data_IF_422655106664
#
_entry.id   IF_422655106664
#
_cell.length_a   1.000
_cell.length_b   1.000
_cell.length_c   1.000
_cell.angle_alpha   90.00
_cell.angle_beta   90.00
_cell.angle_gamma   90.00
#
_symmetry.space_group_name_H-M   'P 1'
#
loop_
_entity.id
_entity.type
_entity.pdbx_description
1 polymer ?
#
# COMPACT_ATOMS: atom_id res chain seq x y z
N UNK A 1 -13.63 16.95 5.87
CA UNK A 1 -12.11 15.92 6.34
C UNK A 1 -11.24 16.96 5.59
N UNK A 2 -9.95 16.82 6.05
CA UNK A 2 -8.97 17.70 5.05
C UNK A 2 -8.72 16.60 3.70
N UNK A 3 -8.32 16.79 2.86
CA UNK A 3 -8.02 16.29 1.45
C UNK A 3 -6.69 14.91 1.34
N UNK A 4 -6.62 14.35 1.53
CA UNK A 4 -5.50 13.22 2.17
C UNK A 4 -4.56 13.96 1.19
N UNK A 5 -3.35 13.96 1.27
CA UNK A 5 -1.96 14.08 0.04
C UNK A 5 -1.31 12.44 -0.52
N UNK A 6 -2.39 11.83 0.09
CA UNK A 6 -1.84 10.08 -0.40
C UNK A 6 -3.11 9.30 -0.38
N UNK A 7 -3.56 8.38 -1.27
CA UNK A 7 -4.10 7.83 -1.21
C UNK A 7 -3.21 6.29 -1.60
N UNK A 8 -3.66 5.67 -0.23
CA UNK A 8 -2.70 3.96 -0.16
C UNK A 8 -4.07 3.04 -0.62
N UNK A 9 -3.76 2.87 -1.75
CA UNK A 9 -4.70 1.57 -2.34
C UNK A 9 -4.12 -0.38 -1.63
N UNK A 10 -4.28 -0.25 -0.74
CA UNK A 10 -3.94 -1.47 0.19
C UNK A 10 -4.63 -3.21 -0.12
N UNK A 11 -4.14 -4.05 0.32
CA UNK A 11 -4.81 -5.15 0.20
C UNK A 11 -3.14 -6.31 -0.01
N UNK A 12 -4.41 -7.60 -0.32
CA UNK A 12 -3.20 -8.96 -0.82
C UNK A 12 -2.96 -9.10 -2.00
N UNK A 13 -2.18 -9.09 -2.77
CA UNK A 13 -1.83 -9.32 -4.26
C UNK A 13 -2.89 -10.14 -4.37
N UNK A 14 -3.25 -10.04 -5.79
CA UNK A 14 -4.39 -10.20 -6.26
C UNK A 14 -5.76 -9.44 -5.91
N UNK A 15 -5.87 -8.40 -5.18
CA UNK A 15 -6.64 -7.41 -4.83
C UNK A 15 -7.18 -6.60 -5.71
N UNK A 16 -6.10 -6.29 -6.77
CA UNK A 16 -6.82 -5.32 -7.94
C UNK A 16 -5.90 -4.22 -7.49
N UNK A 17 -5.61 -3.88 -6.83
CA UNK A 17 -4.63 -2.48 -5.81
C UNK A 17 -3.67 -1.82 -7.69
N UNK A 18 -3.82 -2.57 -8.24
CA UNK A 18 -2.60 -1.71 -9.16
C UNK A 18 -3.87 -0.93 -10.34
N UNK A 19 -4.62 -2.23 -10.63
CA UNK A 19 -5.62 -1.52 -11.67
C UNK A 19 -6.45 -0.30 -10.95
N UNK A 20 -6.95 -0.60 -9.84
CA UNK A 20 -8.03 0.54 -8.93
C UNK A 20 -7.07 1.49 -8.69
N UNK A 21 -5.99 1.65 -8.35
CA UNK A 21 -4.87 2.84 -8.33
C UNK A 21 -4.80 3.75 -9.12
N UNK A 22 -4.25 3.20 -10.33
CA UNK A 22 -4.31 3.59 -11.98
C UNK A 22 -5.20 4.51 -12.34
N UNK A 23 -6.57 3.72 -12.07
CA UNK A 23 -7.70 4.58 -12.34
C UNK A 23 -8.08 6.07 -11.57
N UNK A 24 -8.00 5.28 -10.23
CA UNK A 24 -8.11 6.60 -9.17
C UNK A 24 -7.27 7.57 -9.87
N UNK A 25 -5.97 7.37 -9.88
CA UNK A 25 -5.19 8.08 -10.59
C UNK A 25 -5.06 9.27 -12.01
N UNK A 26 -6.24 8.61 -12.70
CA UNK A 26 -6.47 8.79 -13.71
C UNK A 26 -7.80 9.94 -13.76
N UNK A 27 -8.53 9.28 -12.37
CA UNK A 27 -9.53 10.33 -12.63
C UNK A 27 -9.49 11.66 -11.36
N UNK A 28 -8.82 11.30 -10.51
CA UNK A 28 -8.13 12.25 -9.24
C UNK A 28 -7.04 13.36 -10.72
N UNK A 29 -6.46 12.69 -11.32
CA UNK A 29 -5.50 14.10 -11.73
C UNK A 29 -4.46 13.42 -11.07
N UNK A 30 -4.07 12.63 -10.35
CA UNK A 30 -3.19 12.96 -9.04
C UNK A 30 -1.99 11.72 -9.77
N UNK A 31 -0.92 11.50 -9.39
CA UNK A 31 0.50 10.57 -9.69
C UNK A 31 0.36 9.17 -9.29
N UNK A 32 0.33 8.33 -10.59
CA UNK A 32 0.57 6.96 -9.62
C UNK A 32 1.72 6.55 -9.67
N UNK A 33 1.62 5.86 -8.41
CA UNK A 33 2.89 4.78 -8.28
C UNK A 33 2.20 3.38 -7.93
N UNK A 34 2.89 2.24 -8.41
CA UNK A 34 3.00 0.95 -8.25
C UNK A 34 4.13 0.90 -7.54
N UNK A 35 4.11 0.03 -5.85
CA UNK A 35 4.96 -0.03 -5.04
C UNK A 35 6.25 -1.20 -4.88
N UNK A 36 5.35 -2.28 -6.05
CA UNK A 36 6.36 -3.38 -6.61
C UNK A 36 7.20 -2.89 -7.54
N UNK A 37 7.28 -1.80 -8.52
CA UNK A 37 7.88 -0.92 -8.89
C UNK A 37 9.67 -0.60 -7.97
N UNK A 38 9.47 -0.68 -7.32
CA UNK A 38 10.34 -0.07 -6.47
C UNK A 38 11.08 -0.96 -5.45
N UNK A 39 10.75 -2.13 -5.11
CA UNK A 39 11.39 -3.61 -5.00
C UNK A 39 12.97 -3.67 -5.25
N UNK A 40 14.02 -3.34 -4.22
CA UNK A 40 15.19 -3.69 -4.83
C UNK A 40 15.56 -5.12 -5.23
N UNK A 41 16.84 -5.54 -5.89
CA UNK A 41 16.86 -6.79 -6.78
C UNK A 41 16.54 -7.85 -5.73
N UNK A 42 17.42 -7.84 -4.81
CA UNK A 42 17.09 -8.53 -3.67
C UNK A 42 15.65 -9.24 -3.45
N UNK A 43 15.04 -8.08 -3.01
CA UNK A 43 13.60 -8.48 -2.60
C UNK A 43 12.32 -9.28 -4.08
N UNK A 44 13.04 -8.53 -5.60
CA UNK A 44 12.45 -9.72 -6.52
C UNK A 44 12.98 -10.76 -6.23
N UNK A 45 14.05 -11.09 -6.29
CA UNK A 45 15.03 -12.22 -6.59
C UNK A 45 14.14 -13.21 -5.19
N UNK A 46 14.22 -12.94 -4.31
CA UNK A 46 13.44 -13.82 -3.04
C UNK A 46 11.91 -14.14 -3.53
N UNK A 47 11.12 -13.18 -3.95
CA UNK A 47 10.03 -13.09 -4.01
C UNK A 47 9.90 -14.36 -5.38
N UNK A 48 10.68 -13.94 -5.99
CA UNK A 48 10.98 -14.68 -8.09
C UNK A 48 10.85 -16.45 -7.08
N UNK A 49 11.92 -16.68 -5.97
CA UNK A 49 11.79 -18.28 -5.48
C UNK A 49 10.73 -18.82 -4.83
N UNK A 50 9.73 -17.70 -4.56
CA UNK A 50 8.55 -18.09 -3.71
C UNK A 50 8.25 -18.16 -2.32
N UNK A 51 9.62 -16.95 -1.96
CA UNK A 51 10.36 -16.75 -0.91
C UNK A 51 9.54 -15.87 -0.02
N UNK A 52 8.79 -15.35 0.62
CA UNK A 52 8.56 -14.51 1.31
C UNK A 52 9.12 -13.62 1.67
N UNK A 53 8.82 -12.31 1.64
CA UNK A 53 9.42 -11.09 2.19
C UNK A 53 8.90 -11.21 3.86
N UNK A 54 10.65 -11.00 4.78
CA UNK A 54 10.10 -10.54 6.21
C UNK A 54 10.24 -8.90 6.17
N UNK A 55 10.34 -8.30 7.82
CA UNK A 55 10.51 -7.04 8.13
C UNK A 55 11.38 -6.31 7.60
N UNK A 56 12.64 -6.93 8.04
CA UNK A 56 14.22 -6.62 7.49
C UNK A 56 14.34 -6.30 6.11
N UNK A 57 13.40 -7.11 4.56
CA UNK A 57 14.00 -7.00 3.76
C UNK A 57 12.56 -5.76 2.82
N UNK A 58 11.61 -5.22 3.89
CA UNK A 58 10.22 -4.31 3.60
C UNK A 58 10.55 -3.43 3.95
N UNK A 59 11.60 -2.83 5.14
CA UNK A 59 11.60 -1.57 5.91
C UNK A 59 12.49 -0.53 5.05
N UNK A 60 13.63 -0.99 4.42
CA UNK A 60 14.09 0.12 3.84
C UNK A 60 13.39 0.39 2.39
N UNK A 61 12.81 -0.43 2.04
CA UNK A 61 11.92 -0.34 0.90
C UNK A 61 10.58 0.70 1.01
N UNK A 62 10.21 0.33 2.01
CA UNK A 62 9.11 1.42 2.58
C UNK A 62 9.79 2.80 3.08
N UNK A 63 10.69 3.18 3.72
CA UNK A 63 11.15 4.07 3.76
C UNK A 63 11.50 5.15 2.21
N UNK A 64 11.91 4.08 1.42
CA UNK A 64 12.37 4.78 -0.28
C UNK A 64 10.48 5.14 -0.83
N UNK A 65 9.98 4.61 -0.56
CA UNK A 65 8.34 5.10 -0.65
C UNK A 65 7.74 6.25 0.01
N UNK A 66 8.22 5.61 1.37
CA UNK A 66 8.14 7.30 2.36
C UNK A 66 8.89 8.48 1.00
N UNK A 67 10.01 8.67 1.42
CA UNK A 67 11.03 9.54 0.78
C UNK A 67 10.14 10.26 -0.91
N UNK A 68 9.82 9.45 -1.70
CA UNK A 68 9.26 9.65 -2.95
C UNK A 68 7.61 10.20 -2.69
N UNK A 69 7.12 9.59 -1.64
CA UNK A 69 5.84 10.50 -1.39
C UNK A 69 6.01 12.02 -0.86
N UNK A 70 6.87 11.77 -0.08
CA UNK A 70 7.20 13.52 0.74
C UNK A 70 7.93 14.41 -0.30
N UNK A 71 8.99 14.02 -1.38
CA UNK A 71 9.09 15.07 -2.35
C UNK A 71 7.92 15.40 -2.98
N UNK A 72 6.78 14.41 -3.67
CA UNK A 72 5.80 15.04 -4.79
C UNK A 72 4.60 15.52 -3.81
N UNK A 73 4.49 15.61 -2.41
CA UNK A 73 3.24 15.85 -1.53
C UNK A 73 4.12 17.47 -1.35
N UNK A 74 5.63 17.37 -1.35
CA UNK A 74 6.26 18.99 -1.02
C UNK A 74 6.10 19.79 -2.24
N UNK A 75 6.03 19.36 -3.09
CA UNK A 75 6.11 19.80 -4.68
C UNK A 75 4.57 20.24 -5.03
N UNK A 76 3.34 19.81 -3.97
CA UNK A 76 2.13 20.02 -4.39
C UNK A 76 1.28 19.09 -4.55
N UNK A 77 1.98 18.03 -5.45
CA UNK A 77 1.14 16.64 -6.40
C UNK A 77 0.96 15.85 -4.83
N UNK A 78 -0.44 15.35 -5.29
CA UNK A 78 -1.61 14.41 -4.56
C UNK A 78 -1.18 12.60 -5.58
N UNK A 79 -1.02 11.49 -4.64
CA UNK A 79 -0.32 10.73 -5.06
C UNK A 79 -1.53 9.64 -4.46
N UNK A 80 -1.65 8.60 -5.39
CA UNK A 80 -2.01 7.31 -5.68
C UNK A 80 -0.98 6.26 -5.37
N UNK A 81 -0.82 5.47 -4.73
CA UNK A 81 0.10 4.67 -4.30
C UNK A 81 -0.61 3.22 -4.65
N UNK A 82 -0.60 2.32 -4.92
CA UNK A 82 -0.93 1.32 -5.13
C UNK A 82 0.37 0.02 -4.33
N UNK A 83 0.15 -0.13 -2.81
CA UNK A 83 1.40 -0.89 -2.16
C UNK A 83 0.47 -1.80 -1.37
N UNK A 84 1.14 -3.20 -0.60
CA UNK A 84 0.30 -4.31 -0.13
C UNK A 84 0.04 -3.71 1.41
N UNK A 85 1.07 -2.83 2.12
CA UNK A 85 0.38 -2.08 2.89
C UNK A 85 -0.08 -2.99 4.51
N UNK A 86 0.50 -4.47 4.07
CA UNK A 86 0.10 -5.42 5.11
C UNK A 86 -0.23 -5.28 6.86
N UNK A 87 0.86 -4.76 7.22
CA UNK A 87 0.73 -4.70 8.39
C UNK A 87 0.91 -3.25 9.10
N UNK A 88 0.63 -2.36 10.00
CA UNK A 88 0.15 -1.38 10.56
C UNK A 88 1.48 -0.44 10.74
N UNK A 89 2.81 -1.33 10.96
CA UNK A 89 3.90 -0.62 11.32
C UNK A 89 4.78 0.12 9.67
N UNK A 90 3.69 -1.32 8.56
CA UNK A 90 4.33 -0.26 7.27
C UNK A 90 3.84 0.70 6.68
N UNK A 91 2.01 0.42 7.57
CA UNK A 91 1.60 2.25 7.19
C UNK A 91 1.97 3.11 7.52
N UNK A 92 2.68 2.98 9.28
CA UNK A 92 3.42 3.77 10.07
C UNK A 92 4.84 4.70 9.21
N UNK A 93 5.24 3.55 8.48
CA UNK A 93 6.46 3.92 7.97
C UNK A 93 6.31 4.86 6.64
N UNK A 94 5.38 4.59 6.02
CA UNK A 94 4.63 5.34 4.82
C UNK A 94 4.62 6.44 5.25
N UNK A 95 3.56 6.90 6.33
CA UNK A 95 3.67 8.12 6.77
C UNK A 95 4.83 9.05 7.16
N UNK A 96 5.47 8.59 7.74
CA UNK A 96 6.54 8.97 9.17
C UNK A 96 7.94 8.52 8.25
N UNK A 97 8.51 7.83 7.22
CA UNK A 97 9.71 7.55 7.10
C UNK A 97 10.24 6.53 8.10
N UNK A 98 11.20 6.47 8.32
CA UNK A 98 12.39 5.91 9.52
C UNK A 98 12.07 6.13 11.02
N UNK A 99 11.23 7.12 10.91
CA UNK A 99 10.33 7.07 12.38
C UNK A 99 8.92 6.46 12.69
N UNK A 100 8.72 5.78 11.80
CA UNK A 100 7.50 4.77 11.53
C UNK A 100 8.00 3.87 12.33
N UNK A 101 9.27 3.15 11.99
CA UNK A 101 9.82 1.49 12.67
C UNK A 101 9.95 2.03 13.90
N UNK A 102 9.89 0.68 14.86
CA UNK A 102 10.24 0.33 16.38
C UNK A 102 10.94 0.38 16.63
N UNK A 103 12.40 0.69 15.86
CA UNK A 103 13.73 0.81 16.58
C UNK A 103 13.69 2.54 17.06
N UNK A 104 14.11 2.68 18.01
CA UNK A 104 14.23 4.12 18.63
C UNK A 104 15.18 4.22 18.32
N UNK A 105 14.97 5.64 17.78
CA UNK A 105 16.43 6.24 17.36
C UNK A 105 17.42 6.26 18.22
N UNK A 106 18.95 6.37 18.36
CA UNK A 106 19.77 6.40 19.37
C UNK A 106 20.19 7.36 19.24
N UNK A 107 19.57 8.14 20.30
CA UNK A 107 19.37 9.82 20.65
C UNK A 107 20.33 10.56 20.01
N UNK A 108 20.49 10.94 18.73
CA UNK A 108 21.18 12.24 18.38
C UNK A 108 20.57 12.75 17.53
N UNK A 109 20.18 13.72 17.46
CA UNK A 109 19.27 15.04 16.56
C UNK A 109 17.84 15.82 16.85
N UNK A 110 18.05 16.80 16.81
CA UNK A 110 17.45 17.97 16.36
C UNK A 110 15.45 17.53 16.39
N UNK A 111 15.16 19.05 17.04
CA UNK A 111 13.43 19.08 16.70
C UNK A 111 13.50 19.34 15.32
N UNK A 112 13.32 18.19 14.45
CA UNK A 112 13.01 18.31 13.35
C UNK A 112 11.59 17.52 13.73
N UNK A 113 10.51 18.42 13.55
CA UNK A 113 9.04 17.95 13.00
C UNK A 113 9.44 16.79 12.04
N UNK A 114 8.87 15.16 12.63
CA UNK A 114 9.14 14.33 11.32
C UNK A 114 8.57 14.83 10.23
N UNK A 115 8.96 14.48 9.04
CA UNK A 115 8.20 14.92 7.58
C UNK A 115 6.96 14.06 7.48
N UNK A 116 6.22 14.16 7.59
CA UNK A 116 4.76 13.27 8.07
C UNK A 116 3.93 14.00 6.52
N UNK A 117 3.13 12.58 6.19
CA UNK A 117 2.47 13.00 4.90
C UNK A 117 0.45 12.29 5.13
N UNK A 118 -0.29 12.90 4.61
CA UNK A 118 -1.68 12.86 5.11
C UNK A 118 -1.82 11.67 4.39
N UNK A 119 -2.25 10.46 4.74
CA UNK A 119 -2.32 8.99 4.70
C UNK A 119 -3.81 8.70 4.51
N UNK A 120 -4.19 8.28 3.36
CA UNK A 120 -5.91 8.15 3.74
C UNK A 120 -5.93 6.33 2.87
N UNK A 121 -6.21 5.51 3.18
CA UNK A 121 -6.13 3.87 3.10
C UNK A 121 -6.89 3.38 2.82
N UNK A 122 -7.16 3.16 1.57
CA UNK A 122 -8.17 2.28 0.47
C UNK A 122 -7.76 0.91 0.74
N UNK A 123 -8.83 -0.17 1.79
CA UNK A 123 -8.72 -1.26 2.06
C UNK A 123 -9.31 -1.99 0.51
N UNK A 124 -8.93 -3.00 -0.05
CA UNK A 124 -9.30 -3.79 -0.95
C UNK A 124 -9.66 -4.91 -0.21
N UNK A 125 -10.80 -5.12 0.35
CA UNK A 125 -10.91 -6.94 0.93
C UNK A 125 -11.15 -7.59 0.09
N UNK A 126 -10.94 -8.52 0.55
CA UNK A 126 -11.90 -9.83 0.07
C UNK A 126 -11.47 -11.36 0.72
N UNK A 127 -12.40 -12.13 0.44
CA UNK A 127 -12.06 -13.74 1.08
C UNK A 127 -11.05 -14.37 0.54
N UNK A 128 -10.55 -14.87 1.15
CA UNK A 128 -9.36 -16.11 0.21
C UNK A 128 -9.41 -16.73 -0.69
N UNK A 129 -11.01 -17.59 -0.86
CA UNK A 129 -11.16 -17.79 -1.99
C UNK A 129 -11.80 -17.13 -3.17
N UNK A 130 -12.10 -15.80 -2.85
CA UNK A 130 -12.32 -14.57 -4.01
C UNK A 130 -10.83 -14.46 -4.59
N UNK A 131 -9.93 -13.70 -3.57
CA UNK A 131 -8.43 -13.73 -4.41
C UNK A 131 -8.01 -14.34 -5.04
N UNK A 132 -8.00 -15.98 -4.79
CA UNK A 132 -7.46 -17.03 -5.48
C UNK A 132 -8.45 -17.36 -6.39
N UNK A 133 -9.38 -17.29 -6.15
CA UNK A 133 -9.77 -17.37 -7.80
C UNK A 133 -9.98 -16.69 -9.05
N UNK A 134 -9.53 -15.47 -8.17
CA UNK A 134 -9.02 -14.68 -9.06
C UNK A 134 -7.98 -14.86 -9.62
N UNK A 135 -6.25 -14.97 -9.04
CA UNK A 135 -5.32 -15.22 -9.21
C UNK A 135 -5.46 -16.04 -10.40
N UNK A 136 -5.77 -17.25 -10.14
CA UNK A 136 -6.20 -18.52 -11.00
C UNK A 136 -6.81 -18.45 -11.98
N UNK A 137 -7.08 -17.66 -12.43
CA UNK A 137 -8.04 -17.40 -13.48
C UNK A 137 -7.04 -16.06 -14.84
N UNK A 138 -5.70 -15.79 -14.05
CA UNK A 138 -5.13 -14.53 -14.60
C UNK A 138 -4.22 -15.22 -15.12
N UNK A 139 -4.03 -15.85 -16.66
CA UNK A 139 -2.89 -16.38 -17.44
C UNK A 139 -1.53 -15.61 -17.26
N UNK A 140 -0.81 -16.18 -16.40
CA UNK A 140 0.99 -15.59 -16.84
C UNK A 140 1.36 -15.12 -15.66
N UNK A 141 0.73 -15.09 -14.80
CA UNK A 141 1.25 -14.67 -12.98
C UNK A 141 0.78 -15.91 -11.97
N UNK A 142 1.41 -16.40 -11.82
CA UNK A 142 1.24 -17.93 -11.00
C UNK A 142 1.96 -17.45 -9.78
N UNK A 143 1.02 -16.90 -8.75
CA UNK A 143 1.44 -16.54 -7.17
C UNK A 143 0.95 -18.33 -6.24
N UNK A 144 2.39 -18.89 -5.90
CA UNK A 144 1.88 -19.96 -5.18
C UNK A 144 0.49 -19.62 -4.07
N UNK A 145 0.28 -20.63 -4.03
CA UNK A 145 -1.07 -20.43 -3.11
C UNK A 145 -0.95 -20.19 -1.64
N UNK A 146 0.63 -20.84 -1.34
CA UNK A 146 1.68 -20.54 -0.14
C UNK A 146 1.36 -19.15 0.31
N UNK A 147 2.02 -18.37 -0.47
CA UNK A 147 2.56 -16.88 -0.63
C UNK A 147 1.29 -16.23 -0.31
N UNK A 148 -0.14 -16.60 -0.95
CA UNK A 148 -1.25 -16.02 -1.13
C UNK A 148 -1.68 -16.15 0.58
N UNK A 149 -1.41 -17.42 0.55
CA UNK A 149 -1.67 -17.55 2.63
C UNK A 149 -0.83 -17.01 3.10
N UNK A 150 -0.01 -16.77 3.01
CA UNK A 150 1.18 -15.79 4.08
C UNK A 150 0.91 -14.53 4.07
N UNK A 151 0.28 -14.07 3.18
CA UNK A 151 0.27 -12.63 3.24
C UNK A 151 -1.49 -12.31 3.93
N UNK A 152 -2.52 -13.24 4.20
CA UNK A 152 -3.37 -13.05 4.93
C UNK A 152 -2.91 -12.97 6.14
N UNK A 153 -2.14 -13.92 6.47
CA UNK A 153 -1.32 -14.27 8.09
C UNK A 153 -0.81 -13.17 8.43
N UNK A 154 -0.24 -12.31 7.63
CA UNK A 154 0.25 -10.91 7.59
C UNK A 154 -0.68 -9.73 7.23
N UNK A 155 -1.74 -9.80 7.13
CA UNK A 155 -2.39 -8.90 7.06
C UNK A 155 -2.86 -8.27 8.58
N UNK A 156 -2.61 -7.13 9.14
CA UNK A 156 -3.27 -6.43 10.06
C UNK A 156 -4.59 -5.28 9.19
N UNK A 157 -5.81 -5.41 9.15
CA UNK A 157 -6.54 -4.93 8.53
C UNK A 157 -6.24 -3.25 9.50
N UNK A 158 -6.69 -1.92 8.59
CA UNK A 158 -6.39 -1.27 9.35
C UNK A 158 -7.72 -0.33 10.29
N UNK A 159 -7.49 -0.23 11.28
CA UNK A 159 -8.63 -0.06 12.13
C UNK A 159 -8.26 1.56 12.99
N UNK A 160 -9.27 1.86 13.56
CA UNK A 160 -9.53 3.06 13.92
C UNK A 160 -8.18 3.14 15.27
N UNK A 161 -7.47 4.68 15.22
CA UNK A 161 -7.35 5.73 14.58
C UNK A 161 -7.11 6.05 13.52
N UNK A 162 -6.66 4.56 12.75
CA UNK A 162 -5.79 4.80 10.90
C UNK A 162 -7.77 5.86 10.60
N UNK A 163 -7.15 6.33 9.15
CA UNK A 163 -7.88 6.90 8.35
C UNK A 163 -8.30 6.30 7.45
N UNK A 164 -9.18 5.61 7.33
CA UNK A 164 -9.53 4.44 6.05
C UNK A 164 -10.86 4.14 5.30
N UNK A 165 -10.85 3.77 4.64
CA UNK A 165 -12.16 3.22 3.65
C UNK A 165 -11.72 1.84 3.58
N UNK A 166 -13.10 1.06 4.13
CA UNK A 166 -12.93 -0.62 3.19
C UNK A 166 -13.73 -0.80 2.59
N UNK A 167 -13.24 -1.61 1.31
CA UNK A 167 -14.49 -1.74 -0.11
C UNK A 167 -13.63 -3.55 -0.19
N UNK A 168 -15.48 -4.10 -0.32
CA UNK A 168 -14.97 -5.46 -0.83
C UNK A 168 -14.91 -5.46 -2.56
N UNK A 169 -13.85 -6.46 -2.41
CA UNK A 169 -13.76 -6.71 -4.21
C UNK A 169 -14.22 -7.18 -4.51
N UNK A 170 -15.49 -7.72 -4.03
CA UNK A 170 -16.57 -8.70 -5.11
C UNK A 170 -17.66 -8.01 -5.73
N UNK A 171 -17.34 -6.43 -4.97
CA UNK A 171 -17.74 -5.65 -6.28
C UNK A 171 -17.18 -5.29 -7.61
N UNK A 172 -17.67 -5.13 -8.16
CA UNK A 172 -17.23 -4.70 -10.04
C UNK A 172 -16.04 -3.05 -9.92
N UNK A 173 -15.23 -3.14 -10.97
CA UNK A 173 -14.23 -1.86 -10.59
C UNK A 173 -14.95 -0.60 -10.90
N UNK A 174 -16.12 -0.32 -11.60
CA UNK A 174 -17.33 0.82 -11.66
C UNK A 174 -17.61 1.46 -10.30
N UNK A 175 -18.10 0.46 -9.73
CA UNK A 175 -18.48 0.49 -8.06
C UNK A 175 -17.73 0.58 -7.24
N UNK A 176 -16.27 0.14 -6.36
CA UNK A 176 -15.24 0.47 -6.27
C UNK A 176 -14.87 1.81 -6.72
N UNK A 177 -14.60 2.21 -7.02
CA UNK A 177 -13.98 3.56 -7.95
C UNK A 177 -15.34 4.52 -7.32
N UNK A 178 -16.41 4.17 -7.72
CA UNK A 178 -17.96 5.23 -7.45
C UNK A 178 -17.62 5.31 -5.80
N UNK A 179 -17.06 4.25 -5.25
CA UNK A 179 -17.46 4.68 -3.42
C UNK A 179 -16.23 5.28 -3.35
N UNK A 180 -15.10 5.15 -3.71
CA UNK A 180 -14.41 5.74 -3.31
C UNK A 180 -14.33 6.84 -3.38
N UNK A 181 -14.61 7.80 -4.79
CA UNK A 181 -14.87 9.08 -5.60
C UNK A 181 -15.47 9.72 -4.53
N UNK A 182 -16.88 9.16 -4.15
CA UNK A 182 -18.07 9.75 -3.12
C UNK A 182 -16.96 9.81 -1.83
N UNK A 183 -16.42 8.71 -1.60
CA UNK A 183 -15.76 8.95 0.20
C UNK A 183 -14.77 10.71 -0.54
N UNK A 184 -14.28 11.33 -1.10
CA UNK A 184 -13.61 11.90 -1.36
C UNK A 184 -13.68 13.27 -1.35
N UNK A 185 -15.07 13.50 -1.96
CA UNK A 185 -15.70 14.71 -1.47
C UNK A 185 -16.28 15.17 -0.35
#
# INVERSE_FOLDING_TARGET
MAAPDVLLVMGVSGSGKSTVGALLASELGWKFYDADDYHPEENRTKMGKGIPLNDQDRIPWLCNLHDILLRDVASGQHVVLACSGLKKMYRDILIRGKDGTPLKSDGTGEDKQPAEVKLLVVHLNGSFEVISGRLLKRKGHFMPPELLQSQFDTLEPPTAPENFIQISVDKNLSEIIATIMDTLR
#
